data_IF_386363175215
#
_entry.id   IF_386363175215
#
_cell.length_a   1.000
_cell.length_b   1.000
_cell.length_c   1.000
_cell.angle_alpha   90.00
_cell.angle_beta   90.00
_cell.angle_gamma   90.00
#
_symmetry.space_group_name_H-M   'P 1'
#
loop_
_entity.id
_entity.type
_entity.pdbx_description
1 polymer ?
#
# COMPACT_ATOMS: atom_id res chain seq x y z
N UNK A 1 2.01 37.97 86.19
CA UNK A 1 1.16 36.47 86.02
C UNK A 1 0.35 36.31 84.74
N UNK A 2 0.82 35.57 83.80
CA UNK A 2 0.39 35.05 82.66
C UNK A 2 -1.00 34.84 82.88
N UNK A 3 -2.41 35.43 82.30
CA UNK A 3 -3.52 34.54 82.36
C UNK A 3 -4.12 33.33 82.02
N UNK A 4 -4.75 32.57 82.20
CA UNK A 4 -4.41 31.27 82.09
C UNK A 4 -5.37 31.14 80.94
N UNK A 5 -6.29 32.19 80.95
CA UNK A 5 -7.14 32.21 79.68
C UNK A 5 -6.45 32.47 78.35
N UNK A 6 -5.68 33.08 77.97
CA UNK A 6 -4.16 33.24 77.48
C UNK A 6 -3.96 32.09 76.83
N UNK A 7 -3.05 31.34 77.73
CA UNK A 7 -2.32 30.11 77.40
C UNK A 7 -3.51 28.92 76.82
N UNK A 8 -4.88 28.85 77.52
CA UNK A 8 -5.59 28.09 76.51
C UNK A 8 -6.42 28.15 75.33
N UNK A 9 -6.03 29.81 75.00
CA UNK A 9 -6.49 29.99 73.40
C UNK A 9 -5.15 29.51 72.69
N UNK A 10 -3.77 29.80 73.36
CA UNK A 10 -3.18 29.41 72.34
C UNK A 10 -2.37 28.08 72.48
N UNK A 11 -2.90 27.54 73.50
CA UNK A 11 -2.74 25.59 73.19
C UNK A 11 -4.26 25.22 72.32
N UNK A 12 -5.38 25.83 72.09
CA UNK A 12 -6.91 25.31 71.34
C UNK A 12 -5.95 26.21 69.77
N UNK A 13 -5.16 27.40 69.86
CA UNK A 13 -4.88 27.62 68.31
C UNK A 13 -3.57 26.81 68.05
N UNK A 14 -2.89 26.01 68.69
CA UNK A 14 -1.67 25.21 68.38
C UNK A 14 -2.45 23.85 68.31
N UNK A 15 -3.73 23.87 68.64
CA UNK A 15 -4.34 21.86 68.07
C UNK A 15 -4.79 22.25 67.38
N UNK A 16 -5.58 23.58 66.87
CA UNK A 16 -6.10 23.73 66.03
C UNK A 16 -5.04 23.88 64.41
N UNK A 17 -4.37 24.68 64.45
CA UNK A 17 -2.68 24.83 63.20
C UNK A 17 -2.53 23.21 63.06
N UNK A 18 -2.16 22.15 64.25
CA UNK A 18 -1.76 20.78 63.79
C UNK A 18 -3.00 19.92 63.31
N UNK A 19 -3.86 20.13 63.54
CA UNK A 19 -5.12 19.50 63.23
C UNK A 19 -4.89 19.99 61.32
N UNK A 20 -4.99 21.39 61.04
CA UNK A 20 -5.15 21.90 59.63
C UNK A 20 -3.79 21.22 58.64
N UNK A 21 -2.85 21.49 59.24
CA UNK A 21 -1.70 20.69 59.09
C UNK A 21 -1.82 19.56 58.37
N UNK A 22 -1.99 18.94 59.43
CA UNK A 22 -2.31 16.80 59.24
C UNK A 22 -3.30 17.41 58.33
N UNK A 23 -4.52 17.69 57.92
CA UNK A 23 -5.75 17.87 57.09
C UNK A 23 -4.79 18.08 55.45
N UNK A 24 -4.02 19.06 55.88
CA UNK A 24 -3.80 19.16 54.37
C UNK A 24 -2.24 18.75 53.87
N UNK A 25 -1.45 18.29 55.18
CA UNK A 25 -0.78 17.15 54.50
C UNK A 25 -1.08 15.90 54.06
N UNK A 26 -2.09 15.46 54.50
CA UNK A 26 -2.98 14.11 53.83
C UNK A 26 -3.50 14.47 52.88
N UNK A 27 -4.38 15.96 52.38
CA UNK A 27 -5.19 16.29 51.14
C UNK A 27 -3.91 16.35 49.63
N UNK A 28 -2.53 16.75 49.98
CA UNK A 28 -1.87 16.92 49.51
C UNK A 28 -0.47 15.87 48.91
N UNK A 29 -0.75 14.99 50.34
CA UNK A 29 -0.61 13.33 49.67
C UNK A 29 -1.58 12.40 49.06
N UNK A 30 -3.06 12.82 49.01
CA UNK A 30 -3.50 12.03 48.29
C UNK A 30 -3.46 13.02 46.91
N UNK A 31 -3.66 14.02 46.81
CA UNK A 31 -3.89 14.18 45.76
C UNK A 31 -2.19 13.97 44.49
N UNK A 32 -1.15 14.17 45.41
CA UNK A 32 0.16 13.42 44.70
C UNK A 32 -0.05 11.76 43.69
N UNK A 33 -0.80 11.04 45.02
CA UNK A 33 -0.78 10.12 44.56
C UNK A 33 -2.01 9.79 43.48
N UNK A 34 -3.11 10.64 43.69
CA UNK A 34 -4.44 10.11 42.34
C UNK A 34 -3.30 10.98 41.53
N UNK A 35 -2.71 11.87 41.48
CA UNK A 35 -1.52 12.36 39.63
C UNK A 35 -1.06 10.94 39.31
N UNK A 36 0.08 10.45 40.38
CA UNK A 36 0.67 9.13 40.03
C UNK A 36 -0.10 8.42 39.82
N UNK A 37 -1.44 8.03 40.41
CA UNK A 37 -2.11 6.70 39.42
C UNK A 37 -2.55 7.10 37.90
N UNK A 38 -3.14 8.06 37.74
CA UNK A 38 -3.87 8.80 36.11
C UNK A 38 -2.12 8.92 35.80
N UNK A 39 -0.84 9.08 35.63
CA UNK A 39 -0.13 9.14 35.03
C UNK A 39 0.26 7.70 34.80
N UNK A 40 0.49 6.58 35.49
CA UNK A 40 0.34 5.00 35.34
C UNK A 40 -0.57 4.82 34.45
N UNK A 41 -2.13 5.32 34.55
CA UNK A 41 -2.86 4.78 34.36
C UNK A 41 -2.98 5.59 32.23
N UNK A 42 -2.37 6.48 32.34
CA UNK A 42 -1.98 6.80 31.20
C UNK A 42 -0.77 6.25 29.47
N UNK A 43 0.16 5.93 30.79
CA UNK A 43 1.34 5.31 30.22
C UNK A 43 1.13 3.85 30.12
N UNK A 44 -0.24 3.22 30.52
CA UNK A 44 -0.84 1.52 30.61
C UNK A 44 -1.49 2.03 28.75
N UNK A 45 -2.04 3.14 29.11
CA UNK A 45 -3.22 2.73 27.88
C UNK A 45 -2.48 3.27 26.49
N UNK A 46 -1.35 3.86 26.54
CA UNK A 46 -0.67 4.47 25.56
C UNK A 46 -0.01 2.95 24.81
N UNK A 47 0.71 2.64 25.99
CA UNK A 47 1.04 1.04 25.85
C UNK A 47 0.24 -0.42 25.09
N UNK A 48 -0.95 -0.05 25.45
CA UNK A 48 -2.26 -0.85 24.98
C UNK A 48 -2.75 -0.24 23.94
N UNK A 49 -2.10 0.30 23.67
CA UNK A 49 -2.95 1.45 21.93
C UNK A 49 -1.68 1.28 20.95
N UNK A 50 -0.31 0.96 21.87
CA UNK A 50 1.02 0.80 20.73
C UNK A 50 0.90 -0.76 20.58
N UNK A 51 0.48 -1.28 21.79
CA UNK A 51 0.06 -3.32 21.01
C UNK A 51 -0.68 -3.42 20.29
N UNK A 52 -2.11 -2.51 20.02
CA UNK A 52 -3.08 -2.63 19.52
C UNK A 52 -3.13 -2.63 18.17
N UNK A 53 -2.26 -1.47 17.43
CA UNK A 53 -1.63 -0.42 16.27
C UNK A 53 -0.50 -1.44 16.07
N UNK A 54 0.25 -2.04 17.17
CA UNK A 54 1.15 -3.47 16.04
C UNK A 54 0.67 -4.47 15.52
N UNK A 55 -0.29 -5.01 16.45
CA UNK A 55 -0.70 -6.28 15.56
C UNK A 55 -2.17 -5.89 14.55
N UNK A 56 -2.51 -4.83 14.54
CA UNK A 56 -3.36 -4.13 13.23
C UNK A 56 -2.43 -4.40 12.13
N UNK A 57 -1.10 -3.01 12.17
CA UNK A 57 -0.12 -3.04 11.71
C UNK A 57 0.15 -4.58 10.54
N UNK A 58 0.56 -5.47 11.88
CA UNK A 58 0.64 -7.10 11.08
C UNK A 58 -0.57 -7.81 10.51
N UNK A 59 -1.70 -7.48 11.30
CA UNK A 59 -2.48 -7.90 10.21
C UNK A 59 -2.71 -7.66 8.75
N UNK A 60 -2.72 -6.25 9.10
CA UNK A 60 -3.07 -5.82 7.39
C UNK A 60 -1.82 -6.51 5.99
N UNK A 61 -0.34 -6.33 7.13
CA UNK A 61 0.86 -6.90 6.64
C UNK A 61 0.30 -7.84 5.92
N UNK A 62 0.14 -8.80 6.40
CA UNK A 62 -0.52 -10.37 6.36
C UNK A 62 -1.26 -10.83 5.07
N UNK A 63 -2.26 -9.58 5.35
CA UNK A 63 -3.61 -9.02 4.35
C UNK A 63 -3.37 -9.05 3.29
N UNK A 64 -1.94 -7.81 2.92
CA UNK A 64 -1.33 -7.59 1.91
C UNK A 64 -0.45 -8.88 0.93
N UNK A 65 0.09 -9.50 1.98
CA UNK A 65 1.08 -10.55 1.91
C UNK A 65 0.34 -11.83 0.91
N UNK A 66 -0.76 -11.94 1.38
CA UNK A 66 -1.45 -13.34 1.36
C UNK A 66 -2.67 -13.04 -0.34
N UNK A 67 -2.74 -11.91 -0.63
CA UNK A 67 -3.43 -11.97 -2.30
C UNK A 67 -2.33 -11.74 -3.23
N UNK A 68 -2.01 -13.05 -3.49
CA UNK A 68 -1.05 -13.32 -5.03
C UNK A 68 -1.81 -12.90 -6.30
N UNK A 69 -1.02 -11.80 -7.18
CA UNK A 69 -1.70 -11.17 -7.82
C UNK A 69 -1.75 -12.01 -9.05
N UNK A 70 -1.94 -13.20 -8.92
CA UNK A 70 -1.75 -13.93 -10.23
C UNK A 70 -2.97 -14.23 -11.16
N UNK A 71 -2.46 -14.37 -12.65
CA UNK A 71 -3.34 -14.33 -13.34
C UNK A 71 -4.29 -15.47 -13.33
N UNK A 72 -5.69 -15.56 -14.07
CA UNK A 72 -6.18 -16.53 -14.18
C UNK A 72 -7.59 -16.68 -13.56
N UNK A 73 -8.32 -17.98 -12.72
CA UNK A 73 -9.84 -17.79 -12.01
C UNK A 73 -8.92 -17.35 -10.75
N UNK A 74 -10.38 -16.10 -10.46
CA UNK A 74 -10.42 -15.37 -9.49
C UNK A 74 -9.62 -14.28 -9.15
N UNK A 75 -8.43 -14.25 -10.10
CA UNK A 75 -7.79 -12.90 -10.33
C UNK A 75 -8.59 -11.56 -10.03
N UNK A 76 -9.55 -11.00 -10.75
CA UNK A 76 -10.61 -9.85 -10.18
C UNK A 76 -10.68 -9.49 -9.00
N UNK A 77 -10.72 -10.79 -8.15
CA UNK A 77 -11.15 -10.96 -6.98
C UNK A 77 -9.68 -10.66 -5.97
N UNK A 78 -9.23 -11.31 -6.71
CA UNK A 78 -7.45 -10.61 -5.81
C UNK A 78 -6.88 -9.83 -6.15
N UNK A 79 -6.69 -8.94 -7.06
CA UNK A 79 -6.86 -8.12 -7.34
C UNK A 79 -7.10 -6.67 -6.66
N UNK A 80 -8.86 -6.84 -6.83
CA UNK A 80 -9.72 -5.72 -5.86
C UNK A 80 -8.92 -5.51 -4.36
N UNK A 81 -9.18 -7.16 -3.72
CA UNK A 81 -8.66 -7.07 -2.54
C UNK A 81 -6.94 -6.58 -1.93
N UNK A 82 -6.67 -6.88 -3.01
CA UNK A 82 -4.68 -6.42 -2.75
C UNK A 82 -4.91 -5.13 -3.02
N UNK A 83 -5.61 -3.90 -3.72
CA UNK A 83 -5.46 -2.92 -4.20
C UNK A 83 -6.57 -2.18 -2.91
N UNK A 84 -7.49 -2.92 -2.28
CA UNK A 84 -7.93 -2.39 -1.28
C UNK A 84 -7.34 -2.54 0.31
N UNK A 85 -6.48 -3.59 0.14
CA UNK A 85 -5.38 -3.95 1.42
C UNK A 85 -4.80 -3.02 1.31
N UNK A 86 -3.78 -2.70 0.00
CA UNK A 86 -3.05 -1.84 0.19
C UNK A 86 -3.52 -0.45 0.27
N UNK A 87 -4.35 -0.10 0.04
CA UNK A 87 -5.04 1.27 0.28
C UNK A 87 -5.18 1.80 1.84
N UNK A 88 -5.96 0.55 2.36
CA UNK A 88 -6.45 0.88 3.92
C UNK A 88 -5.10 1.12 4.87
N UNK A 89 -4.10 0.00 4.29
CA UNK A 89 -2.66 0.09 4.74
C UNK A 89 -2.21 1.22 4.68
N UNK A 90 -1.95 2.05 3.55
CA UNK A 90 -0.96 3.11 3.37
C UNK A 90 -1.76 4.41 4.04
N UNK A 91 -3.69 4.06 4.12
CA UNK A 91 -4.23 5.35 4.66
C UNK A 91 -3.78 5.16 6.44
N UNK A 92 -3.92 4.06 7.01
CA UNK A 92 -3.22 3.79 8.52
C UNK A 92 -1.87 4.05 8.97
N UNK A 93 -1.00 3.83 7.87
CA UNK A 93 0.68 3.81 8.10
C UNK A 93 0.85 5.48 7.78
N UNK A 94 0.06 6.06 7.16
CA UNK A 94 0.58 7.18 6.59
C UNK A 94 1.91 6.82 5.38
N UNK A 95 2.22 6.09 5.08
CA UNK A 95 3.04 5.51 3.84
C UNK A 95 2.38 5.59 2.66
N UNK A 96 3.26 5.74 1.95
CA UNK A 96 2.68 5.68 -0.09
C UNK A 96 3.80 3.89 -0.52
N UNK A 97 2.74 3.05 -0.92
CA UNK A 97 3.56 2.23 -1.95
C UNK A 97 4.09 2.87 -3.23
N UNK A 98 4.65 1.66 -3.88
CA UNK A 98 4.92 2.35 -5.06
C UNK A 98 3.76 1.84 -6.12
N UNK A 99 3.31 0.87 -5.84
CA UNK A 99 1.60 0.18 -6.61
C UNK A 99 1.17 -0.12 -5.57
N UNK A 100 -0.33 -0.52 -6.42
CA UNK A 100 -1.77 -0.23 -5.51
C UNK A 100 -2.35 -1.68 -5.81
N UNK A 101 -1.62 -2.09 -6.79
CA UNK A 101 -1.87 -3.65 -7.03
C UNK A 101 -0.65 -4.44 -8.49
N UNK A 102 -0.26 -5.72 -7.49
CA UNK A 102 0.43 -6.75 -8.35
C UNK A 102 0.11 -7.95 -9.45
N UNK A 103 -0.12 -7.96 -10.55
CA UNK A 103 -0.66 -9.01 -11.30
C UNK A 103 0.76 -9.54 -11.82
N UNK A 104 0.71 -10.54 -11.50
CA UNK A 104 1.43 -12.01 -12.05
C UNK A 104 1.24 -12.51 -12.69
N UNK A 105 2.00 -12.74 -14.31
CA UNK A 105 1.81 -13.61 -15.60
C UNK A 105 2.53 -14.65 -15.52
N UNK A 106 1.60 -15.76 -15.39
CA UNK A 106 2.21 -17.34 -15.23
C UNK A 106 3.25 -17.14 -17.04
N UNK A 107 4.70 -17.47 -16.77
CA UNK A 107 5.45 -17.60 -18.06
C UNK A 107 4.94 -19.04 -18.70
N UNK A 108 4.69 -20.07 -17.48
CA UNK A 108 4.39 -21.66 -18.64
C UNK A 108 2.97 -21.65 -18.79
N UNK A 109 1.94 -20.51 -19.07
CA UNK A 109 0.77 -20.78 -19.87
C UNK A 109 0.99 -19.50 -20.94
N UNK A 110 1.84 -19.00 -20.89
CA UNK A 110 2.01 -17.38 -22.13
C UNK A 110 4.01 -17.39 -22.07
N UNK A 111 4.48 -18.01 -22.54
CA UNK A 111 6.15 -18.12 -22.42
C UNK A 111 6.40 -16.93 -23.40
N UNK A 112 5.25 -16.57 -24.72
CA UNK A 112 5.65 -15.32 -25.53
C UNK A 112 5.61 -14.13 -24.82
N UNK A 113 4.41 -13.89 -24.17
CA UNK A 113 4.37 -12.54 -23.89
C UNK A 113 4.90 -12.36 -22.52
N UNK A 114 5.33 -14.01 -22.18
CA UNK A 114 6.00 -13.20 -20.16
C UNK A 114 7.55 -12.89 -20.76
N UNK A 115 8.18 -13.61 -21.98
CA UNK A 115 9.68 -12.74 -22.72
C UNK A 115 9.51 -11.91 -22.47
N UNK A 116 8.66 -11.04 -23.80
CA UNK A 116 8.41 -9.76 -24.03
C UNK A 116 8.16 -9.14 -23.07
N UNK A 117 7.25 -8.53 -21.98
CA UNK A 117 7.51 -8.44 -20.90
C UNK A 117 9.03 -8.01 -19.82
N UNK A 118 9.74 -9.34 -19.63
CA UNK A 118 11.25 -9.25 -19.17
C UNK A 118 11.95 -8.36 -19.80
N UNK A 119 11.83 -8.46 -21.23
CA UNK A 119 12.79 -7.98 -22.54
C UNK A 119 12.35 -6.73 -22.34
N UNK A 120 11.53 -6.03 -22.84
CA UNK A 120 11.17 -4.77 -22.31
C UNK A 120 11.59 -4.14 -20.76
N UNK A 121 11.10 -4.44 -19.64
CA UNK A 121 11.64 -4.01 -18.62
C UNK A 121 13.06 -4.16 -18.31
N UNK A 122 13.92 -5.02 -18.80
CA UNK A 122 15.28 -5.24 -18.76
C UNK A 122 16.03 -4.18 -20.04
N UNK A 123 15.16 -3.55 -20.80
CA UNK A 123 15.80 -2.62 -21.71
C UNK A 123 15.94 -2.90 -23.61
N UNK A 124 15.73 -4.52 -23.34
CA UNK A 124 15.63 -5.04 -24.61
C UNK A 124 14.38 -4.50 -25.52
N UNK A 125 14.29 -4.03 -26.54
CA UNK A 125 13.19 -2.52 -26.91
C UNK A 125 12.88 -3.25 -28.52
N UNK A 126 12.24 -3.94 -29.07
CA UNK A 126 11.18 -5.06 -29.89
C UNK A 126 10.82 -3.86 -31.01
N UNK A 127 10.84 -3.78 -31.87
CA UNK A 127 10.01 -3.32 -33.36
C UNK A 127 9.75 -4.34 -34.26
N UNK A 128 8.71 -5.26 -33.59
CA UNK A 128 8.59 -6.27 -34.87
C UNK A 128 9.37 -7.21 -34.55
N UNK A 129 10.13 -7.86 -35.83
CA UNK A 129 11.50 -8.85 -35.30
C UNK A 129 13.00 -8.27 -35.03
N UNK A 130 13.05 -6.78 -34.95
CA UNK A 130 14.31 -6.19 -34.94
C UNK A 130 14.25 -6.06 -33.14
N UNK A 131 15.24 -6.48 -32.63
CA UNK A 131 15.40 -5.93 -31.41
C UNK A 131 16.80 -5.06 -30.70
N UNK A 132 16.71 -3.87 -30.02
CA UNK A 132 17.61 -3.09 -30.10
C UNK A 132 17.78 -2.84 -28.48
N UNK A 133 18.76 -2.09 -27.99
CA UNK A 133 19.20 -2.18 -26.39
C UNK A 133 18.35 -0.72 -26.49
N UNK A 134 17.51 -0.38 -24.85
CA UNK A 134 17.39 1.18 -24.94
C UNK A 134 17.03 1.13 -23.80
N UNK A 135 15.48 2.45 -23.00
CA UNK A 135 15.47 2.62 -21.62
C UNK A 135 14.37 1.15 -21.29
N UNK A 136 14.72 0.90 -20.43
CA UNK A 136 13.77 -0.32 -19.90
C UNK A 136 12.72 0.56 -19.73
N UNK A 137 11.38 -0.29 -20.07
CA UNK A 137 10.11 0.19 -19.63
C UNK A 137 9.58 -0.06 -17.85
N UNK A 138 8.80 0.99 -17.28
CA UNK A 138 8.12 0.64 -16.22
C UNK A 138 7.85 -0.84 -15.95
N UNK A 139 7.81 -1.36 -14.77
CA UNK A 139 6.91 -2.48 -14.48
C UNK A 139 5.63 -2.02 -13.70
N UNK A 140 5.73 -0.79 -12.77
CA UNK A 140 4.89 -0.39 -12.54
C UNK A 140 3.89 0.41 -13.68
N UNK A 141 2.64 0.82 -13.91
CA UNK A 141 1.85 1.05 -14.56
C UNK A 141 0.56 1.36 -14.11
N UNK A 142 0.38 2.78 -14.66
CA UNK A 142 -0.89 3.38 -14.60
C UNK A 142 -2.16 3.15 -15.38
N UNK A 143 -2.97 2.35 -15.10
CA UNK A 143 -4.39 2.14 -15.86
C UNK A 143 -4.97 3.44 -16.42
N UNK A 144 -5.07 3.72 -17.93
CA UNK A 144 -5.77 4.88 -17.95
C UNK A 144 -6.74 4.11 -19.82
N UNK A 145 -7.48 3.77 -19.61
CA UNK A 145 -8.64 2.59 -20.31
C UNK A 145 -8.95 3.92 -21.16
N UNK A 146 -9.09 5.25 -21.56
CA UNK A 146 -9.61 6.44 -22.27
C UNK A 146 -8.32 6.76 -23.26
N UNK A 147 -7.16 6.31 -22.93
CA UNK A 147 -5.88 6.94 -23.67
C UNK A 147 -5.57 5.60 -24.93
N UNK A 148 -6.29 4.29 -24.45
CA UNK A 148 -6.16 2.94 -25.08
C UNK A 148 -5.92 3.10 -26.78
N UNK A 149 -6.43 3.57 -27.08
CA UNK A 149 -6.74 3.41 -28.79
C UNK A 149 -5.45 4.59 -29.79
N UNK A 150 -5.22 5.66 -28.66
CA UNK A 150 -4.19 6.67 -29.35
C UNK A 150 -2.54 5.84 -29.52
N UNK A 151 -2.48 5.65 -27.80
CA UNK A 151 -1.80 4.44 -27.57
C UNK A 151 -1.19 3.24 -28.63
N UNK A 152 -2.38 2.97 -28.87
CA UNK A 152 -2.30 1.92 -29.82
C UNK A 152 -1.75 1.97 -31.17
N UNK A 153 -2.06 3.33 -31.58
CA UNK A 153 -1.52 4.36 -32.83
C UNK A 153 -0.01 4.48 -33.43
N UNK A 154 -0.07 4.70 -32.26
CA UNK A 154 1.33 5.28 -31.04
C UNK A 154 1.89 4.21 -31.49
N UNK A 155 2.29 2.76 -30.97
CA UNK A 155 3.02 2.04 -30.60
C UNK A 155 3.12 1.38 -31.92
N UNK A 156 2.16 1.30 -32.80
CA UNK A 156 2.23 0.45 -33.68
C UNK A 156 2.71 0.65 -35.07
N UNK A 157 2.57 2.77 -34.93
CA UNK A 157 3.24 3.04 -36.11
C UNK A 157 4.31 2.84 -37.01
N UNK A 158 4.16 2.45 -38.32
CA UNK A 158 5.45 1.97 -39.20
C UNK A 158 5.48 0.53 -38.55
N UNK A 159 4.89 -0.44 -37.77
CA UNK A 159 4.78 -2.03 -37.54
C UNK A 159 4.02 -2.21 -38.76
N UNK A 160 4.02 -3.28 -39.64
CA UNK A 160 3.16 -4.16 -40.19
C UNK A 160 2.63 -5.07 -39.98
N UNK A 161 1.03 -5.71 -39.72
CA UNK A 161 0.72 -6.61 -39.22
C UNK A 161 1.57 -7.86 -39.78
N UNK A 162 1.16 -8.92 -39.10
CA UNK A 162 2.16 -10.12 -39.09
C UNK A 162 1.19 -11.02 -39.03
N UNK A 163 0.37 -11.74 -39.95
CA UNK A 163 -0.41 -13.50 -39.68
C UNK A 163 0.73 -14.39 -39.76
N UNK A 164 0.78 -15.79 -38.79
CA UNK A 164 -0.60 -15.84 -37.89
C UNK A 164 0.00 -15.26 -36.63
N UNK A 165 1.01 -13.72 -36.39
CA UNK A 165 1.21 -13.28 -35.64
C UNK A 165 0.65 -12.21 -35.03
N UNK A 166 0.42 -11.93 -33.53
CA UNK A 166 0.31 -10.58 -32.88
C UNK A 166 1.52 -9.92 -32.78
N UNK A 167 1.06 -8.12 -32.58
CA UNK A 167 1.89 -7.32 -32.37
C UNK A 167 1.49 -7.12 -30.87
N UNK A 168 2.37 -7.46 -30.12
CA UNK A 168 2.13 -7.35 -28.72
C UNK A 168 2.59 -6.20 -28.48
N UNK A 169 2.42 -5.49 -27.42
CA UNK A 169 2.92 -4.14 -26.70
C UNK A 169 3.10 -4.18 -25.05
N UNK A 170 4.24 -3.94 -25.26
CA UNK A 170 4.64 -3.26 -23.51
C UNK A 170 5.44 -1.96 -23.50
N UNK A 171 4.99 -1.14 -22.92
CA UNK A 171 4.11 -1.34 -21.73
C UNK A 171 2.55 -1.43 -22.94
N UNK A 172 1.56 -2.37 -22.25
CA UNK A 172 0.58 -2.14 -23.16
C UNK A 172 -0.95 -1.14 -23.08
N UNK A 173 -1.49 -1.19 -24.55
CA UNK A 173 -2.04 0.41 -24.89
C UNK A 173 -3.12 1.18 -23.42
N UNK A 174 -3.60 0.13 -22.64
CA UNK A 174 -4.35 0.74 -21.99
C UNK A 174 -3.70 1.26 -20.76
N UNK A 175 -2.23 1.65 -20.28
CA UNK A 175 -2.03 2.38 -19.57
C UNK A 175 -1.38 3.76 -19.81
N UNK A 176 -1.06 4.56 -18.97
CA UNK A 176 -0.82 5.86 -19.04
C UNK A 176 0.62 5.55 -19.80
N UNK A 177 1.57 4.66 -19.47
CA UNK A 177 2.89 4.43 -19.97
C UNK A 177 2.99 3.79 -21.19
N UNK A 178 2.20 3.31 -22.00
CA UNK A 178 2.11 3.13 -23.27
C UNK A 178 2.28 3.70 -24.43
N UNK A 179 2.06 3.49 -25.47
CA UNK A 179 1.98 4.52 -26.42
C UNK A 179 3.17 4.40 -27.49
N UNK A 180 3.12 5.84 -27.71
CA UNK A 180 4.82 5.79 -28.21
C UNK A 180 6.14 5.84 -27.38
N UNK A 181 6.81 5.00 -28.09
CA UNK A 181 8.05 4.36 -27.82
C UNK A 181 7.55 2.82 -26.44
N UNK A 182 6.87 2.13 -26.66
CA UNK A 182 6.75 1.02 -25.98
C UNK A 182 7.60 -0.06 -26.89
N UNK A 183 7.50 -0.83 -26.67
CA UNK A 183 8.14 -2.31 -26.97
C UNK A 183 7.02 -2.79 -27.93
N UNK A 184 7.55 -3.59 -29.29
CA UNK A 184 6.42 -4.03 -30.40
C UNK A 184 7.19 -5.45 -30.31
N UNK A 185 6.35 -6.04 -30.19
CA UNK A 185 7.07 -7.60 -30.52
C UNK A 185 6.30 -8.22 -31.31
N UNK A 186 6.69 -9.08 -32.42
CA UNK A 186 5.15 -10.23 -33.23
C UNK A 186 5.70 -11.41 -32.22
N UNK A 187 4.68 -11.87 -31.53
CA UNK A 187 4.19 -12.92 -30.82
C UNK A 187 3.31 -13.97 -31.12
N UNK A 188 3.44 -15.19 -31.16
CA UNK A 188 2.38 -16.05 -32.04
C UNK A 188 0.67 -15.74 -31.41
N UNK A 189 0.03 -15.20 -31.81
CA UNK A 189 -1.24 -14.83 -31.66
C UNK A 189 -2.28 -15.48 -30.59
N UNK A 190 -2.24 -16.68 -30.43
CA UNK A 190 -2.77 -17.60 -29.54
C UNK A 190 -2.16 -17.51 -28.30
N UNK A 191 -0.83 -16.92 -28.01
CA UNK A 191 -0.11 -16.31 -26.87
C UNK A 191 -0.59 -15.47 -26.50
N UNK A 192 -0.51 -14.18 -27.20
CA UNK A 192 -0.61 -12.97 -27.12
C UNK A 192 -2.73 -12.28 -26.42
N UNK A 193 -3.05 -13.03 -27.58
CA UNK A 193 -4.85 -13.60 -27.10
C UNK A 193 -4.98 -13.51 -25.74
N UNK A 194 -4.04 -15.05 -25.58
CA UNK A 194 -4.44 -15.58 -24.13
C UNK A 194 -4.25 -14.31 -22.82
N UNK A 195 -2.64 -14.42 -23.25
CA UNK A 195 -2.21 -13.27 -21.99
C UNK A 195 -3.20 -11.65 -22.05
N UNK A 196 -3.37 -11.07 -23.46
CA UNK A 196 -3.77 -10.21 -22.85
C UNK A 196 -5.58 -10.72 -22.33
N UNK A 197 -6.13 -11.48 -22.56
CA UNK A 197 -7.53 -12.05 -21.74
C UNK A 197 -7.11 -11.74 -20.57
N UNK A 198 -6.19 -12.62 -19.97
CA UNK A 198 -6.24 -12.93 -18.75
C UNK A 198 -6.02 -11.53 -18.25
N UNK A 199 -4.63 -10.72 -18.84
CA UNK A 199 -4.38 -9.89 -17.83
C UNK A 199 -5.20 -8.39 -17.53
N UNK A 200 -5.81 -8.04 -19.19
CA UNK A 200 -7.33 -7.47 -19.03
C UNK A 200 -8.34 -7.56 -18.16
N UNK A 201 -8.71 -9.06 -18.23
CA UNK A 201 -9.85 -9.45 -17.20
C UNK A 201 -9.40 -9.19 -15.64
N UNK A 202 -8.02 -9.79 -15.39
CA UNK A 202 -7.33 -9.24 -13.70
C UNK A 202 -7.68 -7.75 -13.24
N UNK A 203 -7.44 -6.44 -14.21
CA UNK A 203 -7.43 -5.60 -14.01
C UNK A 203 -9.34 -5.05 -14.24
N UNK A 204 -9.82 -5.81 -14.66
CA UNK A 204 -11.33 -4.87 -15.04
C UNK A 204 -11.97 -4.53 -13.99
N UNK A 205 -11.72 -5.08 -12.99
CA UNK A 205 -12.36 -4.18 -11.48
C UNK A 205 -11.85 -3.13 -10.74
N UNK A 206 -10.68 -2.48 -11.57
CA UNK A 206 -9.77 -1.69 -11.04
C UNK A 206 -10.34 -0.35 -11.65
N UNK A 207 -10.59 0.89 -10.67
CA UNK A 207 -10.51 2.14 -11.61
C UNK A 207 -9.49 2.54 -12.19
N UNK A 208 -9.07 3.51 -13.48
CA UNK A 208 -8.66 4.15 -13.83
C UNK A 208 -7.81 5.02 -12.74
N UNK A 209 -6.60 5.36 -13.07
CA UNK A 209 -5.21 5.66 -11.89
C UNK A 209 -4.98 4.74 -11.28
N UNK A 210 -5.33 3.31 -11.17
CA UNK A 210 -4.97 2.72 -10.47
C UNK A 210 -3.30 2.40 -10.67
N UNK A 211 -2.23 1.86 -10.11
CA UNK A 211 -1.25 1.56 -10.49
C UNK A 211 -1.06 -0.13 -10.27
N UNK A 212 -0.42 -0.42 -10.90
CA UNK A 212 -0.66 -2.15 -11.24
C UNK A 212 1.29 -1.83 -11.43
N UNK A 213 2.00 -3.15 -10.94
CA UNK A 213 3.19 -3.64 -10.81
C UNK A 213 2.60 -4.99 -11.94
N UNK A 214 3.62 -5.00 -12.90
CA UNK A 214 3.20 -6.23 -13.77
C UNK A 214 4.82 -6.75 -13.77
N UNK A 215 4.45 -8.62 -13.12
CA UNK A 215 5.51 -9.03 -13.13
C UNK A 215 5.29 -10.40 -14.10
N UNK A 216 6.60 -11.49 -13.66
CA UNK A 216 6.06 -12.74 -14.56
C UNK A 216 6.56 -13.39 -13.27
N UNK A 217 6.51 -14.78 -13.41
CA UNK A 217 6.51 -15.74 -13.05
C UNK A 217 6.41 -17.63 -13.43
#
# INVERSE_FOLDING_TARGET
>A
MSHPIAKALEDAAQRVGRKLSKDAAKAVGDMYSQVGDGAKKVVKNIQDADAQHAHELVSLANKVAKNGGETGKGSRRRMRNQADARRDFNQRTGGQTDYDAELVLDRNKYPESAQHIEDAQSGTIWRGDDSRTGPAKPDVLTIDRNGADDNRADSLRGIPTDSPRDRDEYPPAMYKEGGTGASVQYIAAKDNQGSGSAMGSAVRGLPDGTRVKISVR
#
